data_IF_819699010479
#
_entry.id   IF_819699010479
#
_cell.length_a   1.000
_cell.length_b   1.000
_cell.length_c   1.000
_cell.angle_alpha   90.00
_cell.angle_beta   90.00
_cell.angle_gamma   90.00
#
_symmetry.space_group_name_H-M   'P 1'
#
loop_
_entity.id
_entity.type
_entity.pdbx_description
1 polymer ?
#
# COMPACT_ATOMS: atom_id res chain seq x y z
N UNK A 1 -31.26 -56.90 -1.08
CA UNK A 1 -29.58 -56.53 -0.82
C UNK A 1 -29.45 -55.54 -1.85
N UNK A 2 -29.85 -54.12 -1.58
CA UNK A 2 -29.36 -53.07 -2.72
C UNK A 2 -28.55 -52.69 -2.40
N UNK A 3 -27.18 -52.35 -3.32
CA UNK A 3 -25.96 -51.26 -2.46
C UNK A 3 -26.69 -50.09 -3.00
N UNK A 4 -26.32 -49.14 -2.62
CA UNK A 4 -26.68 -47.23 -3.04
C UNK A 4 -25.11 -47.48 -2.30
N UNK A 5 -23.89 -46.91 -3.73
CA UNK A 5 -22.80 -46.18 -3.45
C UNK A 5 -22.64 -44.59 -3.25
N UNK A 6 -21.96 -44.01 -2.60
CA UNK A 6 -22.16 -42.65 -2.26
C UNK A 6 -21.39 -41.71 -3.78
N UNK A 7 -22.47 -40.83 -4.15
CA UNK A 7 -21.84 -40.12 -5.24
C UNK A 7 -20.24 -39.16 -4.65
N UNK A 8 -19.45 -39.21 -5.35
CA UNK A 8 -18.08 -38.03 -5.41
C UNK A 8 -18.68 -37.05 -5.64
N UNK A 9 -18.45 -35.80 -4.36
CA UNK A 9 -18.29 -34.39 -4.55
C UNK A 9 -16.89 -34.13 -5.34
N UNK A 10 -17.18 -33.27 -6.52
CA UNK A 10 -16.05 -32.75 -7.62
C UNK A 10 -16.20 -31.39 -6.82
N UNK A 11 -14.75 -30.82 -6.10
CA UNK A 11 -14.65 -29.43 -5.76
C UNK A 11 -14.43 -28.92 -6.97
N UNK A 12 -14.55 -28.70 -7.71
CA UNK A 12 -14.33 -27.25 -8.67
C UNK A 12 -13.91 -25.76 -7.86
N UNK A 13 -12.44 -25.30 -7.47
CA UNK A 13 -12.53 -23.81 -7.12
C UNK A 13 -12.36 -23.53 -8.45
N UNK A 14 -13.58 -22.11 -8.40
CA UNK A 14 -13.80 -21.01 -9.20
C UNK A 14 -12.41 -20.17 -9.05
N UNK A 15 -11.48 -20.48 -9.65
CA UNK A 15 -10.43 -19.47 -10.27
C UNK A 15 -10.93 -17.95 -10.20
N UNK A 16 -10.64 -17.07 -9.77
CA UNK A 16 -10.63 -15.47 -9.90
C UNK A 16 -10.70 -14.88 -10.82
N UNK A 17 -11.95 -14.21 -11.45
CA UNK A 17 -12.00 -13.27 -12.50
C UNK A 17 -11.43 -11.64 -11.48
N UNK A 18 -10.75 -11.61 -11.80
CA UNK A 18 -10.10 -10.11 -12.12
C UNK A 18 -10.98 -9.14 -12.62
N UNK A 19 -11.92 -8.35 -12.11
CA UNK A 19 -12.72 -7.23 -13.04
C UNK A 19 -11.84 -5.89 -13.54
N UNK A 20 -11.25 -6.12 -14.89
CA UNK A 20 -10.26 -4.67 -15.42
C UNK A 20 -10.80 -3.59 -14.73
N UNK A 21 -10.19 -2.82 -13.44
CA UNK A 21 -10.71 -1.50 -13.33
C UNK A 21 -10.24 -0.32 -14.55
N UNK A 22 -11.74 -0.13 -15.13
CA UNK A 22 -11.43 1.09 -15.93
C UNK A 22 -11.00 2.83 -15.85
N UNK A 23 -10.20 3.11 -15.72
CA UNK A 23 -9.72 4.20 -14.91
C UNK A 23 -9.96 4.59 -16.13
N UNK A 24 -11.27 5.86 -15.73
CA UNK A 24 -11.28 6.72 -16.50
C UNK A 24 -9.91 7.65 -16.43
N UNK A 25 -9.44 8.12 -17.43
CA UNK A 25 -8.25 9.14 -17.26
C UNK A 25 -8.88 10.66 -17.07
N UNK A 26 -8.79 10.82 -15.93
CA UNK A 26 -8.81 12.14 -15.64
C UNK A 26 -7.47 13.01 -15.53
N UNK A 27 -7.34 13.82 -16.79
CA UNK A 27 -6.60 14.59 -17.20
C UNK A 27 -5.56 14.93 -15.47
N UNK A 28 -4.72 14.70 -15.37
CA UNK A 28 -3.97 14.93 -13.97
C UNK A 28 -3.03 16.09 -14.07
N UNK A 29 -3.92 17.28 -14.09
CA UNK A 29 -3.42 19.08 -14.01
C UNK A 29 -2.38 18.62 -13.17
N UNK A 30 -0.68 18.57 -13.02
CA UNK A 30 -0.01 18.92 -12.40
C UNK A 30 0.03 19.90 -11.34
N UNK A 31 -0.10 19.59 -10.24
CA UNK A 31 -0.09 20.90 -9.09
C UNK A 31 0.60 21.89 -9.39
N UNK A 32 0.23 23.20 -9.85
CA UNK A 32 1.58 24.20 -10.06
C UNK A 32 1.94 24.06 -9.09
N UNK A 33 3.70 24.09 -9.07
CA UNK A 33 4.70 24.15 -7.69
C UNK A 33 4.32 25.41 -7.54
N UNK A 34 4.26 25.87 -6.36
CA UNK A 34 4.02 27.14 -5.52
C UNK A 34 5.14 27.01 -5.31
N UNK A 35 6.20 28.00 -5.28
CA UNK A 35 7.64 28.32 -4.34
C UNK A 35 7.35 28.13 -2.95
N UNK A 36 7.52 27.36 -2.22
CA UNK A 36 7.51 27.14 -0.80
C UNK A 36 8.91 28.07 -0.15
N UNK A 37 8.94 29.21 -0.59
CA UNK A 37 9.62 30.34 0.02
C UNK A 37 9.75 29.94 1.97
N UNK A 38 10.37 29.23 2.38
CA UNK A 38 10.13 29.71 4.44
C UNK A 38 10.73 28.13 4.86
N UNK A 39 11.96 27.96 5.30
CA UNK A 39 12.07 26.90 6.51
C UNK A 39 11.35 26.99 7.73
N UNK A 40 9.99 26.80 7.64
CA UNK A 40 9.77 25.80 8.58
C UNK A 40 10.02 24.41 8.76
N UNK A 41 10.35 23.59 9.22
CA UNK A 41 11.04 22.54 9.41
C UNK A 41 9.43 22.15 10.38
N UNK A 42 8.31 22.03 10.44
CA UNK A 42 7.75 21.05 11.14
C UNK A 42 7.65 19.96 10.94
N UNK A 43 8.48 19.67 12.12
CA UNK A 43 8.79 18.16 12.19
C UNK A 43 7.41 17.50 12.24
N UNK A 44 6.72 16.84 11.61
CA UNK A 44 6.06 15.57 11.51
C UNK A 44 5.93 14.32 12.26
N UNK A 45 5.28 13.64 13.23
CA UNK A 45 5.40 12.38 13.54
C UNK A 45 5.83 11.24 12.21
N UNK A 46 6.61 10.21 12.75
CA UNK A 46 6.83 9.56 11.86
C UNK A 46 5.37 8.09 11.55
N UNK A 47 4.53 8.37 12.49
CA UNK A 47 3.87 7.60 13.01
C UNK A 47 2.43 8.19 13.84
N UNK A 48 1.43 8.16 12.87
CA UNK A 48 0.46 9.06 13.90
C UNK A 48 -0.83 7.22 14.06
N UNK A 49 -0.74 7.18 15.68
CA UNK A 49 -1.83 6.21 15.93
C UNK A 49 -2.97 6.74 16.64
N UNK A 50 -4.06 6.74 15.42
CA UNK A 50 -5.72 7.36 15.43
C UNK A 50 -6.14 6.58 16.61
N UNK A 51 -5.75 5.16 16.60
CA UNK A 51 -6.64 4.24 17.36
C UNK A 51 -5.68 3.11 18.16
N UNK A 52 -6.17 1.95 18.42
CA UNK A 52 -5.87 0.66 18.86
C UNK A 52 -5.62 -0.10 17.59
N UNK A 53 -6.71 -0.09 16.67
CA UNK A 53 -7.01 -0.47 15.13
C UNK A 53 -6.23 0.13 14.03
N UNK A 54 -6.19 1.23 14.02
CA UNK A 54 -5.78 2.38 13.25
C UNK A 54 -4.47 3.40 12.99
N UNK A 55 -3.69 3.07 12.09
CA UNK A 55 -2.17 3.67 12.21
C UNK A 55 -2.47 4.33 10.79
N UNK A 56 -1.78 5.91 10.67
CA UNK A 56 -1.14 6.71 9.72
C UNK A 56 0.25 6.95 9.62
N UNK A 57 0.52 7.46 8.10
CA UNK A 57 2.09 7.58 8.00
C UNK A 57 1.68 8.89 7.67
N UNK A 58 2.37 10.15 7.98
CA UNK A 58 2.07 10.96 7.30
C UNK A 58 3.43 11.27 6.46
N UNK A 59 2.98 12.03 5.45
CA UNK A 59 4.45 12.95 4.37
C UNK A 59 5.31 13.56 5.13
N UNK A 60 6.86 13.01 5.28
CA UNK A 60 7.68 13.72 6.16
C UNK A 60 7.85 15.16 5.52
N UNK A 61 7.46 15.96 4.27
CA UNK A 61 7.32 17.35 3.76
C UNK A 61 6.21 18.45 4.32
N UNK A 62 5.06 17.62 4.29
CA UNK A 62 4.03 18.26 4.31
C UNK A 62 3.02 17.90 5.49
N UNK A 63 2.97 16.70 6.22
CA UNK A 63 2.55 16.12 7.07
C UNK A 63 1.02 15.38 6.43
N UNK A 64 0.53 15.49 5.02
CA UNK A 64 -0.34 14.66 4.59
C UNK A 64 -0.27 13.30 4.71
N UNK A 65 -1.10 12.43 4.79
CA UNK A 65 -1.34 11.33 5.52
C UNK A 65 -1.00 10.40 4.06
N UNK A 66 -0.10 9.61 4.06
CA UNK A 66 0.29 8.91 2.46
C UNK A 66 -0.41 7.51 2.75
N UNK A 67 0.08 7.00 3.73
CA UNK A 67 -0.37 5.71 4.18
C UNK A 67 -1.57 5.50 5.26
N UNK A 68 -2.54 4.82 5.12
CA UNK A 68 -3.21 4.16 5.99
C UNK A 68 -3.20 2.84 6.35
N UNK A 69 -3.17 2.33 7.69
CA UNK A 69 -3.44 1.09 8.21
C UNK A 69 -4.58 1.06 9.21
N UNK A 70 -5.80 0.52 8.68
CA UNK A 70 -6.53 -0.31 9.44
C UNK A 70 -7.43 -1.60 9.65
N UNK A 71 -7.94 -2.08 10.89
CA UNK A 71 -8.43 -2.83 11.02
C UNK A 71 -9.93 -2.57 10.67
N UNK A 72 -10.39 -3.64 9.50
CA UNK A 72 -12.32 -3.43 8.70
C UNK A 72 -12.07 -4.84 8.07
N UNK A 73 -13.20 -4.23 7.27
CA UNK A 73 -13.57 -5.15 6.23
C UNK A 73 -12.75 -4.58 4.55
N UNK A 74 -12.05 -4.98 4.16
CA UNK A 74 -11.77 -4.63 2.80
C UNK A 74 -13.16 -4.82 1.92
N UNK A 75 -13.18 -4.09 0.77
CA UNK A 75 -14.40 -3.73 -0.48
C UNK A 75 -14.75 -4.91 -1.07
N UNK A 76 -13.98 -5.80 -1.01
CA UNK A 76 -13.76 -7.22 -1.82
C UNK A 76 -13.77 -8.52 -1.22
N UNK A 77 -13.86 -7.86 0.21
CA UNK A 77 -13.80 -9.14 1.49
C UNK A 77 -15.65 -9.13 2.20
N UNK A 78 -15.46 -10.58 2.81
CA UNK A 78 -16.41 -10.63 3.69
C UNK A 78 -15.68 -10.82 5.13
N UNK A 79 -14.52 -11.04 5.19
CA UNK A 79 -13.86 -11.01 6.93
C UNK A 79 -13.07 -10.17 6.90
N UNK A 80 -12.80 -9.72 8.44
CA UNK A 80 -11.97 -8.67 8.85
C UNK A 80 -10.59 -8.58 7.96
N UNK A 81 -9.28 -7.85 7.69
CA UNK A 81 -8.38 -7.81 7.88
C UNK A 81 -7.62 -6.21 7.98
N UNK A 82 -6.03 -6.32 7.79
CA UNK A 82 -5.62 -4.86 8.01
C UNK A 82 -5.81 -4.16 6.70
N UNK A 83 -6.57 -3.21 6.41
CA UNK A 83 -6.67 -2.48 5.13
C UNK A 83 -5.81 -1.43 5.21
N UNK A 84 -4.58 -1.96 4.10
CA UNK A 84 -4.01 -1.20 3.76
C UNK A 84 -4.14 0.19 2.39
N UNK A 85 -3.87 1.00 2.76
CA UNK A 85 -3.80 2.32 1.58
C UNK A 85 -3.04 2.93 1.45
N UNK A 86 -2.44 2.78 0.39
CA UNK A 86 -0.83 3.68 -0.20
C UNK A 86 -1.35 4.59 -1.47
N UNK A 87 -0.33 4.76 -1.82
CA UNK A 87 -0.09 6.37 -3.04
C UNK A 87 -0.79 5.56 -4.29
N UNK A 88 -0.20 4.31 -4.50
CA UNK A 88 -0.83 4.21 -5.80
C UNK A 88 -1.49 2.26 -5.56
N UNK A 89 -1.58 2.22 -4.58
CA UNK A 89 -2.43 1.01 -4.59
C UNK A 89 -2.84 0.66 -3.14
N UNK A 90 -4.29 -0.50 -2.68
CA UNK A 90 -4.99 -0.72 -1.58
C UNK A 90 -4.98 -1.93 -1.19
N UNK A 91 -5.03 -2.87 -0.32
CA UNK A 91 -4.96 -3.99 -0.52
C UNK A 91 -5.70 -4.37 1.44
N UNK A 92 -6.06 -5.69 1.35
CA UNK A 92 -6.62 -6.65 2.99
C UNK A 92 -5.22 -7.26 2.98
N UNK A 93 -4.51 -6.94 3.93
CA UNK A 93 -3.45 -7.89 4.99
C UNK A 93 -4.06 -8.82 5.74
N UNK A 94 -3.79 -10.34 5.59
CA UNK A 94 -4.03 -11.19 6.90
C UNK A 94 -4.13 -10.47 8.13
N UNK A 95 -5.23 -10.64 8.70
CA UNK A 95 -5.65 -10.00 10.40
C UNK A 95 -4.71 -10.92 11.30
N UNK A 96 -4.14 -11.97 10.90
CA UNK A 96 -2.79 -12.90 12.32
C UNK A 96 -1.49 -12.20 11.84
N UNK A 97 -1.44 -10.85 10.72
CA UNK A 97 -0.21 -9.81 10.26
C UNK A 97 -0.27 -8.63 11.92
N UNK A 98 -1.36 -8.54 12.47
CA UNK A 98 -1.83 -7.31 13.03
C UNK A 98 -0.89 -6.91 14.33
N UNK A 99 -0.70 -7.59 15.04
CA UNK A 99 -0.20 -7.20 16.55
C UNK A 99 1.23 -7.52 15.93
N UNK A 100 1.61 -7.85 15.19
CA UNK A 100 3.25 -7.53 14.41
C UNK A 100 3.20 -6.44 14.09
N UNK A 101 3.03 -6.31 12.81
CA UNK A 101 3.18 -4.53 11.99
C UNK A 101 2.36 -3.72 12.94
N UNK A 102 1.16 -3.49 14.22
CA UNK A 102 0.99 -2.53 14.77
C UNK A 102 1.93 -2.58 15.59
N UNK A 103 2.64 -3.59 16.51
CA UNK A 103 3.49 -3.02 17.10
C UNK A 103 4.87 -2.44 17.01
N UNK A 104 5.02 -2.36 15.94
CA UNK A 104 6.86 -1.96 14.80
C UNK A 104 5.84 -0.49 14.55
N UNK A 105 4.61 0.07 14.16
CA UNK A 105 4.41 1.24 13.50
C UNK A 105 4.35 2.08 15.00
N UNK A 106 3.66 1.23 16.49
CA UNK A 106 3.81 2.06 17.68
C UNK A 106 4.95 2.39 17.93
N UNK A 107 6.42 1.45 17.56
CA UNK A 107 7.57 1.46 17.91
C UNK A 107 8.37 2.85 16.52
N UNK A 108 7.72 3.15 15.53
CA UNK A 108 7.96 3.71 14.56
C UNK A 108 9.18 3.07 14.00
N UNK A 109 9.16 1.65 13.58
CA UNK A 109 9.98 0.87 12.72
C UNK A 109 9.49 0.55 11.47
N UNK A 110 9.33 1.53 10.86
CA UNK A 110 8.73 1.62 9.72
C UNK A 110 9.33 0.47 8.29
N UNK A 111 10.54 0.92 8.42
CA UNK A 111 11.44 -0.04 7.71
C UNK A 111 11.49 -1.90 7.71
N UNK A 112 10.46 -2.29 9.01
CA UNK A 112 10.96 -3.57 9.69
C UNK A 112 9.09 -3.95 8.92
N UNK A 113 8.26 -3.26 8.68
CA UNK A 113 6.90 -3.40 8.03
C UNK A 113 7.25 -3.54 6.52
N UNK A 114 8.21 -2.38 6.13
CA UNK A 114 8.06 -2.83 4.88
C UNK A 114 9.01 -3.73 4.58
N UNK A 115 9.76 -4.37 4.92
CA UNK A 115 10.72 -5.17 4.58
C UNK A 115 9.54 -6.49 4.66
N UNK A 116 8.78 -6.58 6.01
CA UNK A 116 7.90 -7.65 6.31
C UNK A 116 6.78 -7.83 5.19
N UNK A 117 5.79 -6.25 4.54
CA UNK A 117 5.08 -6.50 3.64
C UNK A 117 6.03 -7.03 2.13
N UNK A 118 7.37 -7.10 2.37
CA UNK A 118 7.77 -7.31 1.03
C UNK A 118 7.92 -8.66 0.89
N UNK A 119 8.32 -9.57 2.15
CA UNK A 119 8.69 -10.75 2.28
C UNK A 119 7.58 -11.78 2.21
N UNK A 120 6.46 -11.23 2.77
CA UNK A 120 5.29 -12.09 3.50
C UNK A 120 3.98 -11.64 3.13
N UNK A 121 3.84 -10.72 2.18
CA UNK A 121 2.29 -10.62 1.69
C UNK A 121 2.60 -10.32 0.12
N UNK A 122 2.04 -11.48 -0.57
CA UNK A 122 2.34 -11.50 -2.19
C UNK A 122 2.00 -10.79 -3.10
N UNK A 123 0.82 -10.12 -1.97
CA UNK A 123 0.07 -8.62 -3.10
C UNK A 123 1.30 -7.42 -3.08
N UNK A 124 1.94 -7.51 -2.10
CA UNK A 124 3.17 -6.63 -1.69
C UNK A 124 4.92 -6.73 -2.10
N UNK A 125 4.74 -7.28 -3.09
CA UNK A 125 6.11 -7.13 -3.76
C UNK A 125 7.00 -6.31 -3.12
N UNK A 126 6.37 -5.12 -3.41
CA UNK A 126 7.17 -3.88 -3.61
C UNK A 126 7.04 -3.66 -1.87
N UNK A 127 6.37 -4.11 -0.99
CA UNK A 127 6.46 -3.38 0.17
C UNK A 127 5.35 -2.13 0.14
N UNK A 128 5.87 -1.03 1.59
CA UNK A 128 4.98 0.32 1.62
C UNK A 128 4.92 0.65 0.03
N UNK A 129 4.12 1.45 -0.76
CA UNK A 129 4.64 2.46 -1.70
C UNK A 129 4.74 3.99 -1.85
N UNK A 130 4.60 4.47 -0.40
CA UNK A 130 4.88 5.36 -0.09
C UNK A 130 6.26 5.68 0.73
N UNK A 131 7.07 4.24 0.83
CA UNK A 131 8.29 4.46 1.61
C UNK A 131 9.60 4.64 0.78
N UNK A 132 10.21 4.99 1.10
CA UNK A 132 11.95 5.45 0.79
C UNK A 132 12.74 4.66 1.25
N UNK A 133 13.49 3.45 1.13
CA UNK A 133 14.85 2.57 2.07
C UNK A 133 15.52 3.67 2.58
N UNK A 134 16.02 3.84 1.44
CA UNK A 134 17.19 4.76 1.86
C UNK A 134 16.71 6.25 2.61
N UNK A 135 15.87 6.78 2.49
CA UNK A 135 15.54 7.60 3.19
C UNK A 135 15.29 7.51 4.99
N UNK A 136 14.40 6.37 5.17
CA UNK A 136 13.43 5.82 6.42
C UNK A 136 12.72 6.67 6.12
N UNK A 137 11.60 6.85 5.42
CA UNK A 137 10.78 8.02 5.13
C UNK A 137 9.25 8.51 4.53
N UNK A 138 8.46 8.72 4.49
CA UNK A 138 7.00 8.46 4.05
C UNK A 138 6.85 10.00 3.36
N UNK A 139 6.52 9.61 1.72
CA UNK A 139 5.96 10.68 1.13
C UNK A 139 4.90 10.22 0.45
N UNK A 140 3.78 11.41 0.61
CA UNK A 140 2.61 11.18 -0.04
C UNK A 140 2.96 11.74 -1.91
N UNK A 141 1.77 11.39 -2.66
CA UNK A 141 1.86 11.37 -3.98
C UNK A 141 2.39 12.32 -4.69
N UNK A 142 2.36 13.61 -3.98
CA UNK A 142 3.00 14.80 -4.56
C UNK A 142 4.04 14.75 -4.21
N UNK A 143 4.95 14.39 -3.04
CA UNK A 143 6.68 14.48 -3.03
C UNK A 143 6.95 12.98 -3.23
N UNK A 144 6.29 12.21 -3.54
CA UNK A 144 7.19 11.28 -4.30
C UNK A 144 6.34 11.08 -5.62
N UNK A 145 7.66 11.49 -6.51
CA UNK A 145 7.18 11.59 -7.78
C UNK A 145 6.98 9.64 -8.70
N UNK A 146 5.98 9.67 -9.11
CA UNK A 146 5.06 8.38 -9.94
C UNK A 146 5.56 8.54 -10.86
N UNK A 147 5.96 7.34 -11.77
CA UNK A 147 6.02 7.39 -12.86
C UNK A 147 5.97 5.68 -13.45
N UNK A 148 5.00 5.55 -14.48
CA UNK A 148 4.13 4.25 -15.04
C UNK A 148 5.47 4.35 -16.08
N UNK A 149 5.64 2.66 -15.90
CA UNK A 149 6.41 2.20 -17.29
C UNK A 149 5.47 1.06 -17.96
N UNK A 150 5.41 1.40 -19.68
CA UNK A 150 4.51 0.50 -20.48
C UNK A 150 5.48 0.03 -21.30
N UNK A 151 5.17 -1.63 -21.19
CA UNK A 151 5.97 -2.34 -22.15
C UNK A 151 5.39 -2.88 -22.83
N UNK A 152 5.58 -2.89 -24.89
CA UNK A 152 4.68 -3.49 -26.08
C UNK A 152 2.87 -3.32 -25.36
N UNK A 153 2.69 -2.34 -24.93
CA UNK A 153 1.49 -1.53 -24.59
C UNK A 153 1.01 -1.87 -23.60
N UNK A 154 1.28 -2.77 -22.60
CA UNK A 154 1.14 -3.18 -21.86
C UNK A 154 1.69 -2.89 -20.84
N UNK A 155 0.92 -2.57 -19.62
CA UNK A 155 1.19 -2.14 -17.98
C UNK A 155 2.06 -2.92 -17.53
N UNK A 156 3.56 -2.46 -17.24
CA UNK A 156 4.43 -3.22 -16.89
C UNK A 156 4.85 -2.79 -15.47
N UNK A 157 5.36 -2.03 -14.78
CA UNK A 157 5.65 -1.29 -13.39
C UNK A 157 5.32 0.43 -13.12
N UNK A 158 5.55 0.62 -11.66
CA UNK A 158 5.48 2.17 -11.65
C UNK A 158 7.11 2.13 -10.82
N UNK A 159 7.34 3.28 -11.04
CA UNK A 159 8.84 3.63 -9.98
C UNK A 159 7.97 4.87 -9.23
N UNK A 160 8.58 4.83 -8.09
CA UNK A 160 8.34 6.08 -7.58
C UNK A 160 9.86 6.82 -7.33
N UNK A 161 9.99 7.91 -7.21
CA UNK A 161 11.51 8.86 -6.87
C UNK A 161 11.22 10.04 -5.89
N UNK A 162 12.13 10.07 -4.92
CA UNK A 162 11.84 10.82 -3.77
C UNK A 162 12.21 11.44 -3.59
N UNK A 163 12.04 12.86 -2.73
CA UNK A 163 13.09 14.55 -3.01
C UNK A 163 14.55 14.33 -3.06
N UNK A 164 15.08 12.86 -2.64
CA UNK A 164 16.88 13.08 -2.14
C UNK A 164 16.62 12.37 -3.74
N UNK A 165 16.19 12.05 -4.24
CA UNK A 165 16.37 11.52 -6.35
C UNK A 165 16.69 9.80 -5.77
N UNK A 166 16.43 9.33 -4.87
CA UNK A 166 16.54 7.53 -4.62
C UNK A 166 14.95 7.35 -5.76
N UNK A 167 15.33 5.93 -6.68
CA UNK A 167 14.63 5.71 -7.75
C UNK A 167 14.06 4.14 -6.93
N UNK A 168 12.52 3.90 -7.06
CA UNK A 168 12.79 2.04 -7.13
C UNK A 168 11.81 1.78 -7.84
N UNK A 169 11.01 0.56 -7.88
CA UNK A 169 9.56 -0.02 -8.16
C UNK A 169 8.20 0.03 -7.31
N UNK A 170 7.70 0.55 -7.05
CA UNK A 170 6.88 0.80 -5.95
C UNK A 170 4.93 -0.13 -6.36
N UNK A 171 5.16 -0.84 -7.81
CA UNK A 171 4.28 -1.52 -7.98
C UNK A 171 4.49 -2.29 -9.09
N UNK A 172 4.48 -3.75 -9.63
CA UNK A 172 4.46 -4.62 -10.32
C UNK A 172 3.26 -5.12 -10.65
#
# INVERSE_FOLDING_TARGET
MTRTSPAARSILKSYSIYPMILYHSVEFMPPKKKAVNGNSTRDFPKVIKVSDSEYQLPCVVCGAIAVTFAIGIPQFSEEKAICYTGIVHGAGINLKAADRIFTWLEQEQIGLVHAFLEKHIVIFEEGIDAYCPECDKIYCSLHYATREEWDDGFYDCTYGTCPENHTRIIHD
#
